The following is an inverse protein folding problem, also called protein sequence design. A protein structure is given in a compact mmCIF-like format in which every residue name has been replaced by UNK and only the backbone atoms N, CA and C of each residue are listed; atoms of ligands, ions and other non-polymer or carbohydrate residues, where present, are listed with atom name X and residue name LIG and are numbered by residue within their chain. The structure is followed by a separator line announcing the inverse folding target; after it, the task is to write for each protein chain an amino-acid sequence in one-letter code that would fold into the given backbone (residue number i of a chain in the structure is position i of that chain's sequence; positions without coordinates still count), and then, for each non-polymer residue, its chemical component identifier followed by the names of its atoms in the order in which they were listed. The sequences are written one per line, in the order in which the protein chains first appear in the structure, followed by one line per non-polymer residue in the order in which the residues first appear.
data_IF_355979716973
#
_entry.id   IF_355979716973
#
_cell.length_a   1.000
_cell.length_b   1.000
_cell.length_c   1.000
_cell.angle_alpha   90.00
_cell.angle_beta   90.00
_cell.angle_gamma   90.00
#
_symmetry.space_group_name_H-M   'P 1'
#
loop_
_entity.id
_entity.type
_entity.pdbx_description
1 polymer ?
#
# COMPACT_ATOMS: atom_id res chain seq x y z
N UNK A 1 -0.98 -14.55 14.16
CA UNK A 1 -1.17 -15.61 13.96
C UNK A 1 -2.34 -15.51 12.43
N UNK A 2 -2.65 -14.23 12.10
CA UNK A 2 -3.28 -13.63 11.11
C UNK A 2 -2.68 -13.75 9.52
N UNK A 3 -0.97 -12.69 10.30
CA UNK A 3 0.06 -12.50 8.83
C UNK A 3 0.78 -13.70 8.15
N UNK A 4 1.27 -14.49 9.47
CA UNK A 4 1.52 -15.75 9.29
C UNK A 4 0.17 -16.96 8.68
N UNK A 5 -0.53 -17.35 8.95
CA UNK A 5 -1.62 -17.80 8.17
C UNK A 5 -1.63 -17.25 7.03
N UNK A 6 -2.06 -15.89 6.24
CA UNK A 6 -1.96 -15.25 5.07
C UNK A 6 -0.86 -15.60 4.33
N UNK A 7 0.70 -15.59 4.89
CA UNK A 7 1.65 -15.99 4.06
C UNK A 7 1.50 -17.21 3.89
N UNK A 8 1.38 -18.15 4.88
CA UNK A 8 1.76 -19.60 4.56
C UNK A 8 -0.07 -20.21 3.83
N UNK A 9 -1.04 -19.76 3.72
CA UNK A 9 -2.20 -19.91 3.14
C UNK A 9 -2.14 -19.21 1.51
N UNK A 10 -1.67 -18.15 1.14
CA UNK A 10 -1.63 -17.68 -0.13
C UNK A 10 -0.28 -17.28 -0.70
N UNK A 11 0.91 -16.65 0.03
CA UNK A 11 1.99 -16.71 -0.72
C UNK A 11 2.54 -17.92 -1.18
N UNK A 12 3.27 -18.59 -0.22
CA UNK A 12 3.73 -19.94 -0.52
C UNK A 12 3.43 -20.60 -1.25
N UNK A 13 2.01 -21.16 -1.31
CA UNK A 13 1.65 -22.22 -2.55
C UNK A 13 1.55 -21.49 -3.89
N UNK A 14 1.18 -20.23 -4.12
CA UNK A 14 1.37 -19.34 -5.34
C UNK A 14 2.71 -19.80 -5.99
N UNK A 15 3.86 -19.68 -5.02
CA UNK A 15 5.10 -19.47 -6.01
C UNK A 15 6.22 -20.87 -5.74
N UNK A 16 5.05 -21.92 -5.37
CA UNK A 16 5.48 -23.58 -5.37
C UNK A 16 6.07 -23.72 -4.13
N UNK A 17 7.11 -23.10 -3.18
CA UNK A 17 7.85 -22.90 -1.99
C UNK A 17 7.32 -23.81 -0.74
N UNK A 18 7.87 -24.40 -0.86
CA UNK A 18 7.62 -25.42 0.69
C UNK A 18 7.87 -25.41 2.12
N UNK A 19 6.48 -25.42 2.54
CA UNK A 19 6.32 -24.87 3.96
C UNK A 19 7.17 -25.04 4.92
N UNK A 20 8.18 -24.13 5.22
CA UNK A 20 9.67 -24.32 6.15
C UNK A 20 9.45 -23.03 7.04
N UNK A 21 10.22 -22.87 7.71
CA UNK A 21 9.57 -21.67 9.28
C UNK A 21 10.98 -20.79 8.42
N UNK A 22 11.95 -21.27 7.68
CA UNK A 22 13.08 -20.21 7.08
C UNK A 22 11.99 -19.39 5.88
N UNK A 23 11.38 -20.18 5.63
CA UNK A 23 10.20 -19.52 4.17
C UNK A 23 9.68 -18.47 4.35
N UNK A 24 8.88 -18.57 5.76
CA UNK A 24 7.90 -17.37 6.44
C UNK A 24 8.78 -16.66 6.94
N UNK A 25 10.24 -17.16 7.98
CA UNK A 25 10.46 -15.71 7.96
C UNK A 25 11.42 -15.09 7.20
N UNK A 26 11.89 -15.47 6.28
CA UNK A 26 12.37 -14.85 4.84
C UNK A 26 11.33 -14.13 4.04
N UNK A 27 9.62 -14.54 3.52
CA UNK A 27 8.63 -13.15 3.39
C UNK A 27 8.38 -12.67 4.56
N UNK A 28 8.13 -12.99 5.46
CA UNK A 28 8.10 -12.21 6.62
C UNK A 28 9.46 -10.65 6.71
N UNK A 29 10.55 -11.14 6.72
CA UNK A 29 11.47 -10.12 6.76
C UNK A 29 11.40 -9.37 5.33
N UNK A 30 11.50 -9.96 4.15
CA UNK A 30 10.80 -9.42 2.82
C UNK A 30 10.04 -8.16 2.93
N UNK A 31 8.56 -8.60 3.22
CA UNK A 31 7.52 -7.47 3.27
C UNK A 31 7.95 -6.63 4.48
N UNK A 32 8.75 -6.83 5.64
CA UNK A 32 9.07 -5.60 6.65
C UNK A 32 10.09 -4.61 5.78
N UNK A 33 10.84 -5.07 5.47
CA UNK A 33 12.42 -4.30 5.00
C UNK A 33 11.71 -3.65 3.82
N UNK A 34 10.70 -4.08 2.68
CA UNK A 34 10.29 -3.78 1.71
C UNK A 34 9.41 -2.57 2.09
N UNK A 35 8.53 -2.38 3.41
CA UNK A 35 8.11 -1.66 4.08
C UNK A 35 9.05 0.05 4.35
N UNK A 36 10.17 -1.04 5.01
CA UNK A 36 10.96 0.21 5.52
C UNK A 36 11.29 1.16 4.57
N UNK A 37 12.13 0.18 3.27
CA UNK A 37 12.37 1.13 2.03
C UNK A 37 11.83 1.97 1.99
N UNK A 38 10.54 1.51 1.09
CA UNK A 38 9.79 2.32 0.68
C UNK A 38 8.88 2.95 1.43
N UNK A 39 8.37 2.51 2.06
CA UNK A 39 7.35 3.82 2.67
C UNK A 39 8.07 4.58 3.21
N UNK A 40 9.13 4.45 4.21
CA UNK A 40 9.41 5.02 5.68
C UNK A 40 10.87 6.10 5.21
N UNK A 41 11.67 5.38 4.36
CA UNK A 41 12.79 5.88 3.58
C UNK A 41 12.47 6.55 2.15
N UNK A 42 11.71 6.10 1.34
CA UNK A 42 11.09 6.90 0.08
C UNK A 42 10.77 7.90 0.40
N UNK A 43 9.00 7.63 0.55
CA UNK A 43 7.85 7.89 0.60
C UNK A 43 7.92 9.33 2.07
N UNK A 44 8.26 9.36 3.24
CA UNK A 44 8.57 9.93 4.50
C UNK A 44 9.72 10.06 4.14
N UNK A 45 10.63 10.09 4.17
CA UNK A 45 12.43 11.11 4.11
C UNK A 45 12.31 11.93 2.67
N UNK A 46 11.83 11.29 1.67
CA UNK A 46 12.74 12.00 0.78
C UNK A 46 11.21 12.76 -0.18
N UNK A 47 9.62 12.05 -0.29
CA UNK A 47 9.15 12.35 -1.32
C UNK A 47 7.69 13.36 -0.22
N UNK A 48 7.81 13.13 0.79
CA UNK A 48 7.09 14.19 2.13
C UNK A 48 7.62 15.36 2.02
N UNK A 49 9.18 15.55 1.97
CA UNK A 49 9.82 16.93 1.99
C UNK A 49 9.31 17.85 0.38
N UNK A 50 9.54 17.02 -0.03
CA UNK A 50 9.08 18.09 -1.74
C UNK A 50 7.95 18.51 -1.77
N UNK A 51 7.50 19.61 -1.11
CA UNK A 51 6.52 20.20 -0.80
C UNK A 51 6.84 21.50 -2.54
N UNK A 52 5.66 21.47 -2.67
CA UNK A 52 5.83 22.79 -3.83
C UNK A 52 4.08 23.72 -3.41
N UNK A 53 4.40 24.80 -2.28
CA UNK A 53 3.28 25.23 -2.50
C UNK A 53 1.92 25.00 -1.16
N UNK A 54 2.38 23.55 -0.63
CA UNK A 54 1.14 23.01 -0.12
C UNK A 54 1.09 21.34 -0.83
N UNK A 55 1.43 21.45 -1.98
CA UNK A 55 0.91 20.39 -3.06
C UNK A 55 2.04 19.48 -3.53
N UNK A 56 1.96 18.01 -3.07
CA UNK A 56 2.65 17.14 -2.89
C UNK A 56 2.94 16.53 -4.55
N UNK A 57 3.18 14.82 -4.64
CA UNK A 57 2.96 14.10 -5.40
C UNK A 57 3.96 14.34 -7.16
N UNK A 58 3.66 13.64 -7.99
CA UNK A 58 4.59 13.43 -8.95
C UNK A 58 4.66 15.14 -10.01
N UNK A 59 3.79 15.00 -9.91
CA UNK A 59 3.93 16.51 -10.78
C UNK A 59 4.35 17.75 -9.97
N UNK A 60 4.19 18.24 -8.63
CA UNK A 60 4.99 18.97 -7.59
C UNK A 60 6.70 18.70 -8.04
N UNK A 61 7.08 17.45 -8.14
CA UNK A 61 8.27 16.95 -8.11
C UNK A 61 8.85 17.45 -9.45
N UNK A 62 7.99 17.24 -10.86
CA UNK A 62 8.29 17.41 -11.96
C UNK A 62 8.57 18.85 -11.63
N UNK A 63 7.82 19.98 -11.63
CA UNK A 63 7.68 21.33 -11.47
C UNK A 63 8.84 21.45 -10.66
N UNK A 64 9.31 20.74 -9.65
CA UNK A 64 10.22 21.59 -8.70
C UNK A 64 11.83 21.19 -9.74
N UNK A 65 11.63 20.08 -10.44
CA UNK A 65 12.87 20.10 -10.68
C UNK A 65 12.93 20.42 -12.21
N UNK A 66 12.00 20.87 -12.90
CA UNK A 66 12.19 21.56 -13.80
C UNK A 66 12.46 22.83 -13.55
N UNK A 67 12.61 23.75 -12.41
CA UNK A 67 12.73 24.77 -12.19
C UNK A 67 14.58 25.35 -12.12
N UNK A 68 14.96 24.41 -11.84
CA UNK A 68 16.65 23.46 -11.87
C UNK A 68 17.28 23.39 -13.33
N UNK A 69 16.23 23.58 -14.21
CA UNK A 69 17.00 22.92 -15.89
C UNK A 69 16.54 23.88 -16.34
N UNK A 70 17.52 24.51 -17.42
CA UNK A 70 17.32 25.41 -18.89
C UNK A 70 16.47 24.89 -19.80
N UNK A 71 15.57 26.00 -20.33
CA UNK A 71 14.36 25.96 -20.57
C UNK A 71 14.79 25.23 -21.92
N UNK A 72 13.82 24.19 -22.80
CA UNK A 72 14.67 23.54 -24.04
C UNK A 72 15.82 22.65 -24.12
N UNK A 73 16.40 22.45 -22.71
CA UNK A 73 17.51 21.62 -22.96
C UNK A 73 16.70 19.85 -23.25
N UNK A 74 17.86 19.15 -23.72
CA UNK A 74 17.31 17.35 -23.24
C UNK A 74 16.84 16.97 -22.11
N UNK A 75 17.63 17.82 -20.94
CA UNK A 75 17.21 17.32 -19.61
C UNK A 75 15.82 17.78 -19.52
N UNK A 76 15.29 19.01 -19.60
CA UNK A 76 14.07 19.70 -19.72
C UNK A 76 13.22 18.50 -20.09
N UNK A 77 13.31 17.97 -21.39
CA UNK A 77 12.57 17.72 -21.56
C UNK A 77 12.39 15.76 -21.15
N UNK A 78 13.31 15.63 -20.99
CA UNK A 78 13.57 13.87 -19.95
C UNK A 78 12.41 13.97 -18.89
N UNK A 79 12.95 14.99 -18.08
CA UNK A 79 12.19 15.33 -16.93
C UNK A 79 10.89 15.34 -17.07
N UNK A 80 10.42 15.68 -17.69
CA UNK A 80 8.97 15.80 -18.94
C UNK A 80 8.50 14.62 -18.79
N UNK A 81 9.03 13.83 -19.77
CA UNK A 81 8.94 12.94 -20.30
C UNK A 81 8.44 11.63 -19.25
N UNK A 82 9.44 11.68 -18.17
CA UNK A 82 9.19 10.46 -17.11
C UNK A 82 8.21 11.31 -15.74
N UNK A 83 7.99 13.16 -15.69
CA UNK A 83 7.04 12.99 -14.95
C UNK A 83 5.32 12.91 -15.84
N UNK A 84 5.34 13.06 -17.18
CA UNK A 84 3.84 12.37 -18.08
C UNK A 84 3.76 11.31 -17.47
N UNK A 85 4.98 10.20 -17.97
CA UNK A 85 5.04 9.00 -17.67
C UNK A 85 4.27 8.68 -16.05
N UNK A 86 5.34 8.93 -14.91
CA UNK A 86 4.79 8.77 -13.90
C UNK A 86 3.46 9.39 -13.44
N UNK A 87 2.99 10.38 -14.15
CA UNK A 87 1.88 10.46 -13.69
C UNK A 87 0.37 9.66 -14.82
N UNK A 88 1.18 9.19 -15.70
CA UNK A 88 0.01 8.65 -16.12
C UNK A 88 -0.38 6.94 -15.86
N UNK A 89 1.15 6.31 -14.78
CA UNK A 89 1.13 5.17 -13.71
C UNK A 89 0.13 5.38 -12.93
N UNK A 90 0.81 6.55 -12.34
CA UNK A 90 -0.29 6.77 -11.00
C UNK A 90 -1.92 7.07 -11.30
N UNK A 91 -2.23 7.76 -11.80
CA UNK A 91 -3.91 7.25 -12.91
C UNK A 91 -3.95 6.34 -12.69
N UNK A 92 -3.26 5.40 -13.60
CA UNK A 92 -3.20 3.81 -13.49
C UNK A 92 -3.54 3.31 -12.48
N UNK A 93 -3.35 3.54 -11.45
CA UNK A 93 -3.20 3.01 -10.20
C UNK A 93 -4.59 3.25 -9.13
N UNK A 94 -4.97 4.66 -9.32
CA UNK A 94 -5.69 5.16 -8.71
C UNK A 94 -6.80 5.29 -9.00
N UNK A 95 -7.32 4.34 -10.18
CA UNK A 95 -8.43 3.39 -10.15
C UNK A 95 -8.42 2.02 -10.11
N UNK A 96 -7.14 1.49 -10.32
CA UNK A 96 -7.28 -0.09 -10.07
C UNK A 96 -7.31 -0.49 -8.19
N UNK A 97 -6.42 -0.11 -7.09
CA UNK A 97 -6.42 0.03 -6.59
C UNK A 97 -7.23 -0.22 -5.15
N UNK A 98 -8.51 1.56 -5.43
CA UNK A 98 -9.19 1.44 -4.90
C UNK A 98 -10.25 0.48 -5.19
N UNK A 99 -10.97 -0.37 -6.41
CA UNK A 99 -10.99 -1.34 -7.20
C UNK A 99 -11.22 -2.62 -6.13
N UNK A 100 -9.67 -3.02 -6.43
CA UNK A 100 -9.24 -4.48 -5.61
C UNK A 100 -9.58 -4.47 -4.36
N UNK A 101 -9.06 -3.32 -3.66
CA UNK A 101 -9.47 -3.12 -1.96
C UNK A 101 -10.66 -3.60 -1.57
N UNK A 102 -11.77 -2.66 -2.37
CA UNK A 102 -13.48 -2.27 -1.72
C UNK A 102 -13.47 -3.76 -2.26
N UNK A 103 -13.49 -4.96 -3.83
CA UNK A 103 -13.99 -6.13 -3.84
C UNK A 103 -13.36 -7.07 -2.89
N UNK A 104 -12.04 -7.21 -2.32
CA UNK A 104 -11.44 -7.94 -1.36
C UNK A 104 -12.17 -7.59 0.11
N UNK A 105 -12.69 -6.69 0.57
CA UNK A 105 -13.12 -5.73 1.60
C UNK A 105 -14.47 -6.97 1.80
N UNK A 106 -15.63 -6.37 0.83
CA UNK A 106 -16.56 -7.04 0.61
C UNK A 106 -16.46 -8.46 0.28
N UNK A 107 -15.50 -9.37 -0.68
CA UNK A 107 -15.80 -10.76 -0.62
C UNK A 107 -14.85 -11.44 0.77
N UNK A 108 -15.10 -10.57 1.83
CA UNK A 108 -14.42 -11.13 3.29
C UNK A 108 -15.96 -11.12 4.15
N UNK A 109 -17.21 -10.66 3.24
CA UNK A 109 -18.53 -11.11 3.81
C UNK A 109 -18.94 -12.48 3.49
N UNK A 110 -18.38 -13.18 2.46
CA UNK A 110 -18.79 -14.53 2.02
C UNK A 110 -18.40 -15.61 2.91
N UNK A 111 -17.45 -15.31 4.06
CA UNK A 111 -16.77 -15.87 4.92
C UNK A 111 -17.92 -16.23 5.90
N UNK A 112 -18.34 -14.90 6.04
CA UNK A 112 -19.55 -14.89 7.13
C UNK A 112 -21.01 -15.71 6.59
N UNK A 113 -21.31 -15.23 5.38
CA UNK A 113 -22.49 -16.47 4.86
C UNK A 113 -22.07 -16.60 3.63
N UNK A 114 -22.22 -17.63 2.68
CA UNK A 114 -22.30 -17.92 1.49
C UNK A 114 -23.17 -17.19 0.50
N UNK A 115 -24.35 -16.92 1.09
CA UNK A 115 -25.79 -16.04 0.12
C UNK A 115 -25.29 -15.00 -0.26
N UNK A 116 -24.04 -13.75 0.61
CA UNK A 116 -23.65 -12.84 -0.05
C UNK A 116 -23.02 -13.08 -1.51
N UNK A 117 -22.85 -13.99 -1.88
CA UNK A 117 -21.52 -14.18 -3.06
C UNK A 117 -22.16 -13.15 -4.49
N UNK A 118 -23.44 -13.51 -4.19
CA UNK A 118 -24.20 -12.90 -5.70
C UNK A 118 -24.24 -11.18 -5.63
N UNK A 119 -24.30 -10.98 -3.78
CA UNK A 119 -24.45 -9.31 -3.43
C UNK A 119 -22.94 -8.96 -3.66
N UNK A 120 -21.69 -9.23 -3.78
CA UNK A 120 -20.55 -8.73 -3.95
C UNK A 120 -20.16 -7.71 -4.79
N UNK A 121 -20.48 -8.13 -6.27
CA UNK A 121 -20.07 -7.08 -6.89
C UNK A 121 -21.27 -5.63 -7.32
N UNK A 122 -22.72 -5.77 -6.73
CA UNK A 122 -23.60 -4.60 -6.63
C UNK A 122 -23.02 -4.28 -5.48
N UNK A 123 -22.60 -4.73 -4.38
CA UNK A 123 -22.13 -3.90 -3.05
C UNK A 123 -20.90 -2.92 -3.66
N UNK A 124 -19.71 -3.90 -4.18
CA UNK A 124 -18.80 -3.14 -4.47
C UNK A 124 -18.90 -2.13 -5.39
N UNK A 125 -19.72 -2.13 -6.40
CA UNK A 125 -19.85 -0.94 -7.49
C UNK A 125 -20.49 0.13 -7.22
N UNK A 126 -21.64 0.11 -5.64
CA UNK A 126 -22.35 1.03 -4.74
C UNK A 126 -21.05 1.97 -3.92
N UNK A 127 -20.45 1.18 -3.55
CA UNK A 127 -19.16 1.73 -2.33
C UNK A 127 -18.40 2.62 -3.15
N UNK A 128 -17.80 1.94 -4.46
CA UNK A 128 -17.05 2.63 -5.60
C UNK A 128 -17.40 3.97 -5.74
N UNK A 129 -18.75 4.05 -6.47
CA UNK A 129 -19.54 5.10 -6.99
C UNK A 129 -19.43 6.21 -5.93
N UNK A 130 -20.02 6.02 -4.52
CA UNK A 130 -20.07 6.50 -3.54
C UNK A 130 -19.12 7.29 -3.04
N UNK A 131 -17.42 6.28 -2.85
CA UNK A 131 -16.19 6.66 -2.91
C UNK A 131 -16.05 8.11 -4.14
N UNK A 132 -16.14 7.76 -5.05
CA UNK A 132 -15.45 8.42 -6.20
C UNK A 132 -16.67 10.16 -6.08
N UNK A 133 -17.48 9.51 -5.75
CA UNK A 133 -18.62 10.95 -5.89
C UNK A 133 -18.31 11.99 -4.58
N UNK A 134 -17.76 11.14 -3.48
CA UNK A 134 -17.51 12.20 -2.19
C UNK A 134 -15.88 12.70 -2.67
N UNK A 135 -14.95 12.11 -3.42
CA UNK A 135 -13.42 12.74 -3.69
C UNK A 135 -13.90 13.87 -4.56
N UNK A 136 -14.71 14.09 -5.41
CA UNK A 136 -15.05 15.55 -5.52
C UNK A 136 -15.06 16.84 -4.72
N UNK A 137 -15.14 16.26 -3.63
CA UNK A 137 -15.45 17.18 -2.21
C UNK A 137 -14.21 17.43 -1.25
N UNK A 138 -13.02 17.24 -2.59
CA UNK A 138 -11.48 17.71 -2.11
C UNK A 138 -10.66 16.16 -1.15
N UNK A 139 -9.75 15.86 -1.23
CA UNK A 139 -8.96 15.64 -0.51
C UNK A 139 -8.85 15.72 1.18
N UNK A 140 -8.78 16.82 1.12
CA UNK A 140 -8.75 17.37 3.08
C UNK A 140 -9.88 16.88 3.35
N UNK A 141 -11.39 16.94 3.17
CA UNK A 141 -12.77 16.40 3.86
C UNK A 141 -12.89 15.05 3.51
N UNK A 142 -12.20 14.46 2.81
CA UNK A 142 -11.72 12.89 2.78
C UNK A 142 -10.89 12.33 4.01
N UNK A 143 -9.82 13.10 3.84
CA UNK A 143 -8.65 12.63 5.30
C UNK A 143 -8.90 12.88 6.38
N UNK A 144 -9.97 14.08 6.58
CA UNK A 144 -10.40 13.98 7.69
C UNK A 144 -11.43 13.03 8.27
N UNK A 145 -12.21 12.59 7.41
CA UNK A 145 -13.17 11.22 7.66
C UNK A 145 -12.39 10.33 8.12
N UNK A 146 -10.98 9.81 6.75
CA UNK A 146 -10.75 8.54 7.14
C UNK A 146 -9.62 8.52 7.74
N UNK A 147 -8.63 9.10 8.03
CA UNK A 147 -7.58 9.80 8.99
C UNK A 147 -7.72 8.63 10.39
N UNK A 148 -9.30 9.35 11.06
CA UNK A 148 -9.40 8.34 12.33
C UNK A 148 -9.47 7.22 12.09
N UNK A 149 -10.09 6.61 11.35
CA UNK A 149 -10.86 5.26 10.88
C UNK A 149 -9.73 4.44 11.11
N UNK A 150 -8.48 4.99 10.13
CA UNK A 150 -7.57 4.34 10.11
C UNK A 150 -6.47 4.71 11.29
N UNK A 151 -6.23 5.80 11.99
CA UNK A 151 -5.41 5.79 13.28
C UNK A 151 -6.06 4.31 14.22
N UNK A 152 -7.39 4.06 14.35
CA UNK A 152 -7.95 2.88 15.21
C UNK A 152 -7.77 1.76 14.59
N UNK A 153 -7.39 1.76 12.90
CA UNK A 153 -7.14 0.17 12.48
C UNK A 153 -5.89 -0.16 12.47
N UNK A 154 -4.75 0.94 12.37
CA UNK A 154 -3.50 0.70 13.03
C UNK A 154 -3.19 0.64 14.78
N UNK A 155 -3.99 0.46 15.55
CA UNK A 155 -3.84 0.65 16.78
C UNK A 155 -4.32 -0.96 16.90
N UNK A 156 -5.81 -1.47 16.30
CA UNK A 156 -5.92 -2.60 16.62
C UNK A 156 -4.72 -3.89 16.48
N UNK A 157 -4.71 -3.57 14.66
CA UNK A 157 -3.84 -3.66 14.54
C UNK A 157 -2.11 -4.33 14.93
N UNK A 158 -1.87 -3.45 15.62
CA UNK A 158 -0.45 -3.20 16.35
C UNK A 158 -0.97 -4.31 17.64
N UNK A 159 -2.27 -3.72 18.59
CA UNK A 159 -2.47 -4.30 19.25
C UNK A 159 -2.40 -6.36 19.26
N UNK A 160 -3.03 -6.75 18.05
CA UNK A 160 -2.85 -7.69 17.85
C UNK A 160 -1.74 -8.35 17.57
N UNK A 161 -0.92 -7.58 16.85
CA UNK A 161 0.31 -8.10 16.54
C UNK A 161 1.06 -8.34 17.68
N UNK A 162 1.54 -7.28 19.26
CA UNK A 162 1.54 -7.19 19.80
C UNK A 162 1.93 -8.39 20.74
N UNK A 163 -0.03 -9.08 20.71
CA UNK A 163 -0.24 -9.69 21.76
C UNK A 163 0.10 -11.47 20.74
N UNK A 164 0.32 -11.57 19.41
CA UNK A 164 0.67 -12.44 18.93
C UNK A 164 2.29 -12.39 19.10
N UNK A 165 3.22 -11.93 18.71
CA UNK A 165 4.24 -11.24 19.14
C UNK A 165 5.06 -12.56 20.67
N UNK A 166 4.30 -12.04 21.51
CA UNK A 166 4.12 -12.15 23.02
C UNK A 166 4.30 -13.69 23.21
N UNK A 167 3.12 -14.63 22.51
CA UNK A 167 3.09 -15.68 22.25
C UNK A 167 4.09 -16.50 21.53
N UNK A 168 4.70 -15.79 20.30
CA UNK A 168 5.51 -16.84 19.63
C UNK A 168 6.81 -15.55 19.37
N UNK A 169 7.77 -15.04 20.17
CA UNK A 169 8.51 -14.04 20.38
C UNK A 169 9.78 -14.53 18.97
N UNK A 170 9.91 -15.90 18.54
CA UNK A 170 10.33 -16.08 17.18
C UNK A 170 10.35 -15.44 16.35
N UNK A 171 9.33 -14.70 15.92
CA UNK A 171 8.62 -13.99 14.59
C UNK A 171 9.79 -12.94 14.26
N UNK A 172 10.28 -12.38 15.57
CA UNK A 172 10.85 -11.22 15.58
C UNK A 172 12.84 -11.77 15.28
N UNK A 173 12.65 -12.41 15.03
CA UNK A 173 14.02 -12.79 14.23
C UNK A 173 13.56 -12.60 12.44
N UNK A 174 12.81 -12.15 11.94
CA UNK A 174 12.26 -12.11 10.58
C UNK A 174 12.74 -10.38 10.44
N UNK A 175 12.95 -9.68 11.44
CA UNK A 175 13.99 -8.29 11.51
C UNK A 175 14.94 -8.62 10.65
N UNK A 176 15.53 -9.80 11.04
CA UNK A 176 17.04 -9.66 10.35
C UNK A 176 16.90 -9.77 8.78
N UNK A 177 17.60 -9.03 8.51
CA UNK A 177 17.58 -8.71 6.77
C UNK A 177 18.40 -10.23 5.91
N UNK A 178 18.88 -10.81 7.22
CA UNK A 178 19.51 -11.71 6.52
C UNK A 178 18.87 -12.82 5.98
N UNK A 179 17.49 -13.40 6.74
CA UNK A 179 16.47 -14.15 6.25
C UNK A 179 15.65 -13.69 4.60
N UNK A 180 15.61 -12.14 4.37
CA UNK A 180 15.17 -11.82 3.39
C UNK A 180 15.93 -12.10 2.22
N UNK A 181 17.32 -12.12 2.30
CA UNK A 181 18.50 -12.21 1.27
C UNK A 181 18.91 -13.57 0.99
N UNK A 182 18.56 -14.31 2.16
CA UNK A 182 18.86 -15.94 1.85
C UNK A 182 17.34 -16.65 1.33
N UNK A 183 16.51 -15.99 1.36
CA UNK A 183 14.87 -16.54 0.65
C UNK A 183 15.22 -16.73 -0.49
#
# INVERSE_FOLDING_TARGET
LLTVTGVQTCALPIYGIPFSQDAVLGVLSMVFWAFVVVVSLKYVLFVMRANNHGEGGILALMAMALRTAETGSKRALLMIMLGVFGACMFYGDAVITPAISVLSAVEGLEIVSPEFTRFVIPITIIILVALFAIQKSGTATVGFLFGPIMVIWFLVLGAMGIYNIVDNPSIVVAINPMHAINF
#
